data_IF_899071029626
#
_entry.id   IF_899071029626
#
_cell.length_a   1.000
_cell.length_b   1.000
_cell.length_c   1.000
_cell.angle_alpha   90.00
_cell.angle_beta   90.00
_cell.angle_gamma   90.00
#
_symmetry.space_group_name_H-M   'P 1'
#
loop_
_entity.id
_entity.type
_entity.pdbx_description
1 polymer ?
#
# COMPACT_ATOMS: atom_id res chain seq x y z
N UNK A 1 2.79 -21.50 -0.29
CA UNK A 1 2.67 -20.35 0.40
C UNK A 1 1.47 -19.50 0.86
N UNK A 2 1.81 -19.03 1.96
CA UNK A 2 0.84 -18.08 2.99
C UNK A 2 0.67 -16.85 1.65
N UNK A 3 -0.53 -16.57 1.74
CA UNK A 3 -0.71 -15.23 0.63
C UNK A 3 -0.22 -14.17 1.61
N UNK A 4 0.59 -13.21 0.91
CA UNK A 4 1.07 -12.28 1.68
C UNK A 4 -0.05 -10.85 1.73
N UNK A 5 0.09 -10.75 3.48
CA UNK A 5 -0.84 -10.55 4.32
C UNK A 5 -1.87 -8.86 3.11
N UNK A 6 -1.05 -8.44 2.75
CA UNK A 6 -0.95 -6.99 1.71
C UNK A 6 -2.34 -7.49 0.52
N UNK A 7 -1.59 -8.65 -0.20
CA UNK A 7 -2.87 -9.19 -0.87
C UNK A 7 -4.13 -9.69 -0.59
N UNK A 8 -4.18 -10.09 0.67
CA UNK A 8 -5.52 -10.21 1.47
C UNK A 8 -6.68 -9.50 1.59
N UNK A 9 -6.23 -8.10 1.67
CA UNK A 9 -6.46 -6.66 2.26
C UNK A 9 -6.94 -6.34 0.97
N UNK A 10 -5.92 -6.08 -0.20
CA UNK A 10 -6.65 -5.75 -1.78
C UNK A 10 -7.47 -6.77 -1.43
N UNK A 11 -7.53 -8.00 -2.02
CA UNK A 11 -8.38 -8.64 -2.48
C UNK A 11 -9.95 -8.42 -1.62
N UNK A 12 -10.46 -7.83 -0.60
CA UNK A 12 -11.56 -7.58 -0.21
C UNK A 12 -11.71 -5.85 -0.28
N UNK A 13 -10.77 -5.34 -0.40
CA UNK A 13 -11.04 -3.70 -0.78
C UNK A 13 -12.23 -3.37 -2.13
N UNK A 14 -13.22 -2.37 -1.83
CA UNK A 14 -13.92 -1.87 -3.16
C UNK A 14 -13.33 -1.96 -3.86
N UNK A 15 -13.95 -1.49 -5.30
CA UNK A 15 -13.53 -1.39 -6.95
C UNK A 15 -12.93 0.12 -6.88
N UNK A 16 -12.21 0.85 -7.56
CA UNK A 16 -11.57 1.66 -7.50
C UNK A 16 -12.64 2.68 -8.15
N UNK A 17 -14.10 2.48 -8.85
CA UNK A 17 -14.76 2.59 -9.30
C UNK A 17 -16.15 2.88 -8.23
N UNK A 18 -15.86 2.90 -6.59
CA UNK A 18 -16.82 2.41 -5.75
C UNK A 18 -17.67 1.99 -5.76
N UNK A 19 -17.67 0.88 -6.74
CA UNK A 19 -18.28 -0.60 -7.00
C UNK A 19 -17.76 -1.68 -6.10
N UNK A 20 -18.75 -2.23 -5.13
CA UNK A 20 -18.66 -3.72 -4.83
C UNK A 20 -18.39 -4.65 -5.85
N UNK A 21 -16.97 -4.66 -6.87
CA UNK A 21 -16.98 -5.83 -7.92
C UNK A 21 -16.52 -6.97 -7.04
N UNK A 22 -16.86 -8.33 -7.16
CA UNK A 22 -15.83 -9.24 -6.50
C UNK A 22 -14.91 -9.73 -7.85
N UNK A 23 -13.54 -8.82 -7.90
CA UNK A 23 -12.65 -8.81 -9.06
C UNK A 23 -12.10 -10.27 -9.00
N UNK A 24 -11.98 -11.35 -7.69
CA UNK A 24 -11.28 -12.62 -7.96
C UNK A 24 -12.26 -13.30 -7.73
N UNK A 25 -12.19 -14.47 -8.34
CA UNK A 25 -13.49 -15.28 -8.63
C UNK A 25 -12.62 -17.05 -8.00
N UNK A 26 -11.32 -16.83 -7.85
CA UNK A 26 -10.49 -17.80 -7.45
C UNK A 26 -10.26 -17.75 -6.31
N UNK A 27 -10.21 -19.20 -6.07
CA UNK A 27 -10.53 -19.84 -4.30
C UNK A 27 -9.50 -20.53 -3.92
N UNK A 28 -8.95 -21.06 -4.85
CA UNK A 28 -8.24 -22.54 -4.82
C UNK A 28 -6.94 -21.44 -4.74
N UNK A 29 -6.06 -22.47 -4.11
CA UNK A 29 -4.25 -22.08 -3.92
C UNK A 29 -3.55 -22.43 -5.24
N UNK A 30 -3.98 -23.56 -6.30
CA UNK A 30 -3.55 -24.07 -7.12
C UNK A 30 -3.33 -22.83 -8.62
N UNK A 31 -5.16 -22.07 -8.22
CA UNK A 31 -5.29 -21.54 -9.11
C UNK A 31 -4.53 -20.02 -9.22
N UNK A 32 -4.62 -19.79 -7.88
CA UNK A 32 -3.33 -18.10 -7.66
C UNK A 32 -2.07 -18.72 -7.74
N UNK A 33 -1.44 -20.18 -7.85
CA UNK A 33 -0.06 -20.48 -7.84
C UNK A 33 0.17 -20.01 -9.63
N UNK A 34 -0.97 -21.01 -10.16
CA UNK A 34 -0.91 -20.64 -12.05
C UNK A 34 -0.85 -19.42 -12.04
N UNK A 35 -1.70 -18.40 -11.54
CA UNK A 35 -1.78 -16.85 -12.16
C UNK A 35 -0.64 -16.02 -11.86
N UNK A 36 0.25 -16.56 -10.56
CA UNK A 36 1.65 -15.67 -10.58
C UNK A 36 2.58 -16.60 -11.24
N UNK A 37 2.51 -17.88 -11.77
CA UNK A 37 3.57 -18.26 -12.72
C UNK A 37 3.23 -18.16 -14.14
N UNK A 38 2.04 -18.18 -14.93
CA UNK A 38 1.46 -17.76 -15.79
C UNK A 38 -0.05 -17.73 -16.30
N UNK A 39 -0.24 -16.61 -16.05
CA UNK A 39 -1.63 -16.45 -16.27
C UNK A 39 -2.69 -16.46 -17.50
N UNK A 40 -1.83 -16.45 -18.44
CA UNK A 40 -1.96 -17.13 -19.73
C UNK A 40 -2.70 -18.28 -20.22
N UNK A 41 -1.29 -19.23 -19.58
CA UNK A 41 -1.94 -20.48 -19.48
C UNK A 41 -3.16 -20.84 -18.90
N UNK A 42 -2.91 -20.01 -17.72
CA UNK A 42 -4.21 -20.52 -16.72
C UNK A 42 -5.41 -19.75 -17.51
N UNK A 43 -5.92 -18.67 -18.21
CA UNK A 43 -6.61 -18.38 -18.89
C UNK A 43 -7.12 -19.44 -20.07
N UNK A 44 -5.95 -19.94 -20.81
CA UNK A 44 -6.07 -21.52 -21.87
C UNK A 44 -7.14 -22.34 -21.44
N UNK A 45 -6.29 -22.78 -19.82
CA UNK A 45 -6.93 -24.03 -19.12
C UNK A 45 -8.18 -23.91 -18.60
N UNK A 46 -8.63 -22.64 -18.76
CA UNK A 46 -10.05 -22.49 -17.87
C UNK A 46 -10.75 -21.90 -19.39
N UNK A 47 -10.48 -22.32 -20.27
CA UNK A 47 -11.12 -22.02 -21.62
C UNK A 47 -11.59 -20.78 -22.20
N UNK A 48 -10.98 -19.86 -21.47
CA UNK A 48 -11.22 -18.29 -21.63
C UNK A 48 -12.69 -17.84 -20.92
N UNK A 49 -12.75 -18.94 -19.72
CA UNK A 49 -13.60 -18.32 -19.15
C UNK A 49 -13.15 -18.47 -17.84
N UNK A 50 -13.12 -16.69 -17.17
CA UNK A 50 -13.49 -15.79 -17.87
C UNK A 50 -12.48 -14.89 -19.10
N UNK A 51 -12.97 -13.97 -19.78
CA UNK A 51 -11.90 -13.69 -20.91
C UNK A 51 -11.04 -13.09 -20.75
N UNK A 52 -9.89 -12.99 -21.44
CA UNK A 52 -8.46 -12.68 -20.98
C UNK A 52 -8.01 -11.39 -20.93
N UNK A 53 -8.77 -10.08 -21.78
CA UNK A 53 -8.77 -8.81 -20.76
C UNK A 53 -9.97 -8.39 -19.58
N UNK A 54 -10.46 -9.29 -18.77
CA UNK A 54 -11.15 -8.96 -17.97
C UNK A 54 -9.76 -9.42 -16.92
N UNK A 55 -9.09 -10.84 -16.80
CA UNK A 55 -8.45 -10.97 -16.18
C UNK A 55 -7.24 -9.94 -15.60
N UNK A 56 -6.82 -9.62 -17.43
CA UNK A 56 -5.76 -8.55 -16.87
C UNK A 56 -6.39 -7.73 -16.68
N UNK A 57 -7.10 -7.01 -16.44
CA UNK A 57 -7.97 -6.11 -16.33
C UNK A 57 -8.00 -5.79 -14.25
N UNK A 58 -8.57 -7.28 -14.03
CA UNK A 58 -8.57 -8.03 -12.74
C UNK A 58 -7.62 -7.39 -12.28
N UNK A 59 -6.37 -8.31 -12.81
CA UNK A 59 -4.62 -7.85 -11.97
C UNK A 59 -4.58 -6.73 -11.95
N UNK A 60 -4.61 -5.68 -13.00
CA UNK A 60 -4.47 -4.02 -12.93
C UNK A 60 -4.83 -3.13 -11.99
N UNK A 61 -6.06 -3.43 -11.44
CA UNK A 61 -7.14 -3.41 -10.43
C UNK A 61 -6.66 -3.38 -9.24
N UNK A 62 -5.99 -5.04 -8.98
CA UNK A 62 -5.44 -5.34 -8.04
C UNK A 62 -4.19 -4.74 -7.33
N UNK A 63 -3.34 -4.90 -8.53
CA UNK A 63 -2.03 -4.03 -8.46
C UNK A 63 -2.52 -2.32 -8.04
N UNK A 64 -3.51 -1.72 -8.32
CA UNK A 64 -3.98 -0.43 -7.86
C UNK A 64 -4.14 -0.60 -6.55
N UNK A 65 -4.95 -1.52 -5.89
CA UNK A 65 -5.17 -1.61 -4.21
C UNK A 65 -3.98 -1.55 -3.53
N UNK A 66 -3.16 -2.58 -4.07
CA UNK A 66 -2.20 -2.91 -3.43
C UNK A 66 -1.18 -1.62 -3.03
N UNK A 67 -1.33 -1.03 -4.13
CA UNK A 67 -0.20 0.57 -4.44
C UNK A 67 -1.19 1.49 -3.28
N UNK A 68 -1.71 1.33 -3.36
CA UNK A 68 -2.91 2.33 -2.20
C UNK A 68 -3.24 2.15 -0.73
N UNK A 69 -2.73 0.68 -0.69
CA UNK A 69 -2.65 -0.01 0.90
C UNK A 69 -0.78 0.78 0.92
N UNK A 70 -0.18 0.31 -0.40
CA UNK A 70 1.36 1.06 0.29
C UNK A 70 1.84 2.64 0.31
N UNK A 71 0.74 3.12 -0.24
CA UNK A 71 0.36 4.82 -0.04
C UNK A 71 -0.07 5.14 1.21
N UNK A 72 -1.11 4.42 2.13
CA UNK A 72 -1.78 5.21 3.14
C UNK A 72 -0.33 4.57 4.11
N UNK A 73 0.12 3.16 4.13
CA UNK A 73 1.15 2.94 5.19
C UNK A 73 2.42 3.91 4.94
N UNK A 74 2.29 4.55 3.89
CA UNK A 74 3.93 5.50 3.82
C UNK A 74 3.72 7.08 3.60
N UNK A 75 2.00 7.02 4.04
CA UNK A 75 1.67 8.51 4.61
C UNK A 75 1.67 8.46 6.19
N UNK A 76 1.19 7.19 6.79
CA UNK A 76 1.66 7.65 8.11
C UNK A 76 3.01 7.32 8.92
N UNK A 77 4.13 6.49 7.80
CA UNK A 77 5.71 6.72 8.26
C UNK A 77 5.92 8.51 8.08
N UNK A 78 5.51 8.65 7.02
CA UNK A 78 6.14 10.13 6.74
C UNK A 78 5.38 11.16 8.17
N UNK A 79 4.83 10.96 8.27
CA UNK A 79 4.03 12.07 9.25
C UNK A 79 4.52 11.19 10.48
N UNK A 80 4.82 10.21 11.07
CA UNK A 80 5.49 10.05 12.31
C UNK A 80 6.97 10.58 12.06
N UNK A 81 7.61 10.47 10.70
CA UNK A 81 9.19 10.78 10.53
C UNK A 81 9.17 12.58 10.64
N UNK A 82 8.14 13.09 9.90
CA UNK A 82 7.77 14.86 10.11
C UNK A 82 8.01 14.95 11.61
N UNK A 83 6.80 14.34 12.16
CA UNK A 83 6.91 14.93 13.87
C UNK A 83 7.67 14.42 14.65
N UNK A 84 9.21 13.28 13.95
CA UNK A 84 10.26 13.41 15.27
C UNK A 84 11.35 14.29 14.76
N UNK A 85 11.62 14.79 13.45
CA UNK A 85 12.31 15.46 13.11
C UNK A 85 12.28 17.22 13.29
N UNK A 86 10.50 17.56 13.39
CA UNK A 86 10.05 18.80 13.85
C UNK A 86 10.46 19.05 15.47
N UNK A 87 10.15 18.07 16.46
CA UNK A 87 10.43 18.15 17.65
C UNK A 87 11.98 18.28 18.08
N UNK A 88 12.68 17.68 16.72
CA UNK A 88 14.20 17.47 17.07
C UNK A 88 14.71 19.10 16.86
N UNK A 89 14.35 20.10 15.56
CA UNK A 89 14.81 21.16 15.60
C UNK A 89 14.19 22.30 16.65
N UNK A 90 12.88 21.93 17.09
CA UNK A 90 12.38 23.07 18.13
C UNK A 90 12.90 23.02 19.31
N UNK A 91 13.55 21.91 19.82
CA UNK A 91 14.08 21.70 21.35
C UNK A 91 14.98 22.22 21.09
N UNK A 92 16.38 21.88 20.19
CA UNK A 92 17.17 22.85 19.83
C UNK A 92 17.16 24.43 19.34
N UNK A 93 16.25 24.48 18.74
CA UNK A 93 15.61 26.20 19.05
C UNK A 93 15.40 26.77 20.30
N UNK A 94 14.39 26.00 21.30
CA UNK A 94 14.16 26.60 22.53
C UNK A 94 15.52 26.38 23.50
N UNK A 95 16.26 25.57 23.02
CA UNK A 95 18.13 25.72 24.30
C UNK A 95 18.68 26.98 23.40
N UNK A 96 18.80 27.20 22.53
CA UNK A 96 19.37 28.58 21.66
C UNK A 96 19.18 30.11 22.07
N UNK A 97 17.42 29.74 22.17
CA UNK A 97 16.83 31.18 22.57
C UNK A 97 17.26 31.06 24.12
N UNK A 98 17.33 30.00 24.82
CA UNK A 98 17.39 30.25 26.29
C UNK A 98 18.87 30.62 26.80
N UNK A 99 19.95 30.15 25.78
CA UNK A 99 21.50 30.61 25.48
C UNK A 99 21.82 31.67 25.62
N UNK A 100 20.86 32.21 23.95
CA UNK A 100 21.24 33.97 23.94
C UNK A 100 20.43 34.69 24.76
N UNK A 101 19.24 34.08 25.74
CA UNK A 101 19.22 35.34 27.06
C UNK A 101 19.77 35.01 27.84
N UNK A 102 20.11 34.02 28.35
CA UNK A 102 20.98 34.28 29.34
C UNK A 102 22.70 34.90 29.19
N UNK A 103 22.90 35.06 28.23
CA UNK A 103 23.87 36.02 27.65
C UNK A 103 23.57 37.17 27.64
N UNK A 104 22.31 37.67 27.40
CA UNK A 104 22.06 39.43 27.50
C UNK A 104 21.76 39.59 28.62
N UNK A 105 21.32 38.53 29.45
CA UNK A 105 21.30 39.29 31.08
C UNK A 105 22.47 39.54 31.56
N UNK A 106 23.80 38.69 31.32
CA UNK A 106 25.17 38.51 32.23
C UNK A 106 25.81 39.71 31.77
N UNK A 107 25.76 40.35 30.11
CA UNK A 107 26.32 41.28 29.98
C UNK A 107 26.23 42.94 29.87
#
# INVERSE_FOLDING_TARGET
GTVPSVLYDALRMKSTDGKKRHIWWYKRKAELDLIYRDYLVFVERTGRMPPRHIVESNILEIVARIKSLEDAAAVVIQAMFRGVVERMFVKELIQEMSRLRSVRVTG
#
